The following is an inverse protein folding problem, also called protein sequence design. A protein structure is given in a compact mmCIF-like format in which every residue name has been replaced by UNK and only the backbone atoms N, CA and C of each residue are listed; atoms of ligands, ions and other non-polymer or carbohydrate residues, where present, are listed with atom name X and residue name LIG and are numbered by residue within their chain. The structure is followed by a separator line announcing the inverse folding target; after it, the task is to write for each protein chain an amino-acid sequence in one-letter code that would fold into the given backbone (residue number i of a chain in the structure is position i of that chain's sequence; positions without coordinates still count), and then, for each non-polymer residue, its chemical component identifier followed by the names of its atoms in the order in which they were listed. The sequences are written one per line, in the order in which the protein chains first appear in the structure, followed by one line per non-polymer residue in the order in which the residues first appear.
data_IF_426479321859
#
_entry.id   IF_426479321859
#
_cell.length_a   1.000
_cell.length_b   1.000
_cell.length_c   1.000
_cell.angle_alpha   90.00
_cell.angle_beta   90.00
_cell.angle_gamma   90.00
#
_symmetry.space_group_name_H-M   'P 1'
#
loop_
_entity.id
_entity.type
_entity.pdbx_description
1 polymer ?
#
# COMPACT_ATOMS: atom_id res chain seq x y z
N UNK A 1 -14.81 -27.22 13.33
CA UNK A 1 -15.55 -26.17 13.09
C UNK A 1 -15.74 -26.10 11.66
N UNK A 2 -16.20 -26.10 10.55
CA UNK A 2 -16.15 -25.50 8.89
C UNK A 2 -16.15 -24.00 9.53
N UNK A 3 -14.86 -23.18 9.06
CA UNK A 3 -14.92 -21.76 9.01
C UNK A 3 -15.63 -21.01 8.44
N UNK A 4 -17.36 -20.98 9.13
CA UNK A 4 -17.44 -19.94 8.08
C UNK A 4 -17.25 -18.48 7.15
N UNK A 5 -17.60 -18.30 6.59
CA UNK A 5 -16.91 -16.95 5.75
C UNK A 5 -17.24 -15.88 6.93
N UNK A 6 -16.12 -14.81 6.85
CA UNK A 6 -16.52 -13.80 7.42
C UNK A 6 -17.05 -12.80 6.84
N UNK A 7 -18.35 -12.38 6.89
CA UNK A 7 -19.77 -11.32 6.78
C UNK A 7 -18.71 -9.84 6.78
N UNK A 8 -18.67 -9.05 5.83
CA UNK A 8 -18.42 -7.89 5.79
C UNK A 8 -18.81 -7.30 4.91
N UNK A 9 -18.88 -5.50 5.54
CA UNK A 9 -19.85 -4.89 5.03
C UNK A 9 -18.28 -3.46 4.56
N UNK A 10 -18.51 -3.32 3.23
CA UNK A 10 -17.84 -2.75 2.37
C UNK A 10 -17.92 -1.18 2.47
N UNK A 11 -17.28 -0.29 2.59
CA UNK A 11 -17.02 1.25 3.04
C UNK A 11 -16.83 1.94 1.95
N UNK A 12 -16.87 3.17 0.96
CA UNK A 12 -16.49 4.38 0.06
C UNK A 12 -16.38 3.56 -1.22
N UNK A 13 -16.95 3.45 -1.87
CA UNK A 13 -17.19 2.28 -2.93
C UNK A 13 -16.90 2.91 -4.22
N UNK A 14 -15.69 3.63 -4.12
CA UNK A 14 -14.74 3.97 -5.22
C UNK A 14 -13.98 3.04 -6.02
N UNK A 15 -13.09 3.37 -7.26
CA UNK A 15 -12.63 2.63 -7.89
C UNK A 15 -11.88 1.70 -7.23
N UNK A 16 -11.12 1.58 -5.97
CA UNK A 16 -10.21 0.41 -5.01
C UNK A 16 -11.17 -0.19 -4.60
N UNK A 17 -12.49 0.28 -4.07
CA UNK A 17 -13.44 -0.99 -3.50
C UNK A 17 -14.10 -1.52 -4.52
N UNK A 18 -13.56 -1.83 -5.67
CA UNK A 18 -14.18 -2.80 -6.73
C UNK A 18 -12.60 -3.66 -7.11
N UNK A 19 -11.63 -3.14 -6.63
CA UNK A 19 -9.94 -4.00 -6.80
C UNK A 19 -10.39 -5.33 -5.94
N UNK A 20 -10.89 -4.28 -4.65
CA UNK A 20 -10.82 -5.26 -3.55
C UNK A 20 -12.22 -6.72 -2.94
N UNK A 21 -13.12 -5.93 -3.93
CA UNK A 21 -14.36 -6.54 -3.86
C UNK A 21 -14.21 -8.03 -4.88
N UNK A 22 -13.49 -7.54 -5.92
CA UNK A 22 -13.07 -8.19 -6.91
C UNK A 22 -11.94 -9.16 -6.28
N UNK A 23 -11.15 -8.99 -5.70
CA UNK A 23 -10.35 -9.66 -4.61
C UNK A 23 -11.00 -10.78 -3.70
N UNK A 24 -12.02 -10.40 -2.88
CA UNK A 24 -12.69 -11.12 -1.83
C UNK A 24 -13.80 -11.97 -2.56
N UNK A 25 -14.44 -11.68 -3.96
CA UNK A 25 -15.49 -12.67 -4.67
C UNK A 25 -14.31 -13.56 -4.69
N UNK A 26 -12.94 -13.89 -4.70
CA UNK A 26 -12.33 -15.36 -4.94
C UNK A 26 -11.75 -15.82 -3.74
N UNK A 27 -12.41 -15.35 -2.21
CA UNK A 27 -11.82 -16.14 -1.16
C UNK A 27 -13.27 -16.94 -0.98
N UNK A 28 -13.06 -17.92 -0.18
CA UNK A 28 -13.87 -19.08 0.61
C UNK A 28 -14.18 -17.99 1.81
N UNK A 29 -13.34 -17.00 2.30
CA UNK A 29 -13.32 -16.99 3.81
C UNK A 29 -14.09 -15.66 3.82
N UNK A 30 -13.91 -14.99 2.89
CA UNK A 30 -14.98 -13.95 3.38
C UNK A 30 -16.49 -13.60 2.05
N UNK A 31 -17.20 -12.72 2.83
CA UNK A 31 -18.38 -12.55 2.08
C UNK A 31 -18.58 -11.57 2.47
N UNK A 32 -19.15 -10.31 1.48
CA UNK A 32 -19.48 -8.77 1.15
C UNK A 32 -20.76 -8.88 1.58
N UNK A 33 -21.36 -8.63 2.46
CA UNK A 33 -22.62 -8.95 2.71
C UNK A 33 -23.81 -7.49 2.67
N UNK A 34 -23.16 -6.33 2.78
CA UNK A 34 -23.48 -4.73 2.99
C UNK A 34 -22.96 -4.10 2.03
N UNK A 35 -23.29 -3.38 1.75
CA UNK A 35 -22.49 -1.63 1.12
C UNK A 35 -23.01 -0.43 1.54
N UNK A 36 -21.92 0.71 1.62
CA UNK A 36 -22.37 2.19 2.06
C UNK A 36 -21.04 2.76 1.61
N UNK A 37 -21.67 3.56 0.56
CA UNK A 37 -20.97 4.92 0.30
C UNK A 37 -22.01 6.32 0.03
N UNK A 38 -21.29 7.32 0.18
CA UNK A 38 -22.53 8.94 0.16
C UNK A 38 -23.33 9.15 -1.34
N UNK A 39 -22.48 8.45 -2.27
CA UNK A 39 -23.24 8.34 -4.04
C UNK A 39 -23.94 7.16 -3.88
N UNK A 40 -25.60 7.47 -3.81
CA UNK A 40 -26.64 6.03 -4.57
C UNK A 40 -26.27 5.45 -5.27
N UNK A 41 -25.36 6.20 -6.60
CA UNK A 41 -24.63 5.75 -7.74
C UNK A 41 -24.08 4.63 -7.22
N UNK A 42 -22.93 5.06 -6.67
CA UNK A 42 -21.45 4.12 -5.95
C UNK A 42 -21.81 2.67 -5.42
N UNK A 43 -23.53 2.69 -4.28
CA UNK A 43 -23.97 1.99 -4.02
C UNK A 43 -24.66 1.23 -4.73
N UNK A 44 -25.37 1.27 -5.64
CA UNK A 44 -26.44 0.63 -6.73
C UNK A 44 -24.91 0.15 -7.65
N UNK A 45 -24.48 0.70 -8.10
CA UNK A 45 -22.63 -0.02 -9.09
C UNK A 45 -22.20 -1.34 -8.43
N UNK A 46 -21.64 -0.82 -7.25
CA UNK A 46 -21.45 -2.33 -6.39
C UNK A 46 -22.17 -2.90 -5.98
N UNK A 47 -23.71 -2.94 -5.76
CA UNK A 47 -24.90 -3.96 -5.50
C UNK A 47 -24.48 -4.60 -6.84
N UNK A 48 -24.79 -4.13 -7.75
CA UNK A 48 -24.82 -4.60 -9.52
C UNK A 48 -23.74 -5.62 -9.56
N UNK A 49 -22.70 -5.45 -8.75
CA UNK A 49 -20.99 -6.06 -9.31
C UNK A 49 -21.21 -7.21 -8.17
N UNK A 50 -21.51 -6.94 -7.16
CA UNK A 50 -20.95 -7.97 -5.61
C UNK A 50 -22.33 -8.54 -5.20
N UNK A 51 -23.56 -8.62 -5.54
CA UNK A 51 -24.67 -8.87 -4.91
C UNK A 51 -25.21 -8.34 -3.60
N UNK A 52 -24.30 -7.73 -2.95
CA UNK A 52 -24.75 -7.11 -1.23
C UNK A 52 -25.93 -6.26 -1.24
N UNK A 53 -26.13 -6.23 -0.17
CA UNK A 53 -27.31 -5.35 0.67
C UNK A 53 -26.75 -3.92 0.65
N UNK A 54 -27.69 -2.95 -0.27
CA UNK A 54 -27.26 -1.38 0.44
C UNK A 54 -27.39 -0.85 1.78
N UNK A 55 -27.20 -0.10 2.37
CA UNK A 55 -27.34 0.77 3.41
C UNK A 55 -27.49 1.70 2.99
N UNK A 56 -28.66 3.12 3.96
CA UNK A 56 -28.35 4.31 3.57
C UNK A 56 -27.44 5.10 4.58
N UNK A 57 -26.77 4.44 5.54
CA UNK A 57 -25.67 5.17 6.42
C UNK A 57 -24.53 4.04 6.41
N UNK A 58 -23.46 4.85 7.13
CA UNK A 58 -22.36 3.87 7.57
C UNK A 58 -23.14 3.33 9.14
N UNK A 59 -23.83 3.85 10.04
CA UNK A 59 -24.36 3.71 11.50
C UNK A 59 -25.17 2.54 11.26
N UNK A 60 -25.98 2.22 10.14
CA UNK A 60 -26.88 1.63 9.89
C UNK A 60 -26.44 0.22 9.37
N UNK A 61 -25.03 0.26 8.88
CA UNK A 61 -24.05 -0.67 8.60
C UNK A 61 -23.54 -1.39 10.00
N UNK A 62 -22.92 -0.32 10.46
CA UNK A 62 -22.23 -0.31 11.34
C UNK A 62 -23.39 -1.38 13.10
N UNK A 63 -24.36 -0.99 12.86
CA UNK A 63 -25.78 -1.56 13.80
C UNK A 63 -26.23 -2.39 13.28
N UNK A 64 -25.63 -3.22 12.15
CA UNK A 64 -25.77 -4.93 11.93
C UNK A 64 -25.17 -6.11 12.30
N UNK A 65 -26.05 -6.51 13.55
CA UNK A 65 -25.31 -7.81 14.31
C UNK A 65 -24.76 -9.17 13.09
N UNK A 66 -24.99 -8.63 11.67
CA UNK A 66 -24.36 -9.66 10.84
C UNK A 66 -23.61 -9.65 10.13
N UNK A 67 -22.80 -8.50 10.41
CA UNK A 67 -21.91 -7.96 9.93
C UNK A 67 -20.57 -8.12 10.86
N UNK A 68 -19.69 -9.03 10.47
CA UNK A 68 -18.21 -9.22 11.70
C UNK A 68 -17.18 -8.17 11.37
N UNK A 69 -17.08 -7.61 10.01
CA UNK A 69 -16.43 -6.66 10.23
C UNK A 69 -16.05 -5.69 9.07
N UNK A 70 -15.72 -4.47 8.93
CA UNK A 70 -15.19 -3.87 7.71
C UNK A 70 -14.30 -3.54 6.58
N UNK A 71 -14.46 -3.24 5.33
CA UNK A 71 -13.64 -2.73 4.28
C UNK A 71 -13.72 -1.16 4.13
N UNK A 72 -12.75 -0.95 4.62
CA UNK A 72 -12.55 0.80 4.62
C UNK A 72 -11.60 0.89 3.08
N UNK A 73 -12.09 1.52 2.53
CA UNK A 73 -11.73 2.05 1.43
C UNK A 73 -12.09 3.23 0.97
N UNK A 74 -12.12 4.18 2.04
CA UNK A 74 -12.61 6.06 1.84
C UNK A 74 -11.20 6.61 1.36
N UNK A 75 -11.52 8.19 1.31
CA UNK A 75 -10.26 8.99 1.05
C UNK A 75 -9.65 8.98 2.34
N UNK A 76 -8.50 9.47 2.31
CA UNK A 76 -7.53 9.38 3.84
C UNK A 76 -8.44 10.29 5.13
N UNK A 77 -8.32 11.15 4.27
CA UNK A 77 -9.01 12.40 5.71
C UNK A 77 -10.56 11.67 5.96
N UNK A 78 -10.69 11.10 6.05
CA UNK A 78 -11.89 10.19 6.98
C UNK A 78 -11.36 8.94 7.63
N UNK A 79 -10.38 8.51 7.40
CA UNK A 79 -10.01 7.20 8.02
C UNK A 79 -10.41 7.03 9.67
N UNK A 80 -9.46 8.06 10.01
CA UNK A 80 -9.20 7.90 11.79
C UNK A 80 -10.97 8.06 12.31
N UNK A 81 -11.64 8.71 11.64
CA UNK A 81 -13.38 9.04 12.27
C UNK A 81 -13.77 7.66 11.63
N UNK A 82 -13.68 6.84 10.51
CA UNK A 82 -14.30 5.55 10.35
C UNK A 82 -13.89 3.94 11.33
N UNK A 83 -12.24 4.16 11.31
CA UNK A 83 -11.71 3.47 11.98
C UNK A 83 -12.39 3.48 13.69
N UNK A 84 -12.48 4.79 14.24
CA UNK A 84 -13.08 4.77 15.50
C UNK A 84 -14.85 4.45 15.61
N UNK A 85 -15.36 4.48 14.85
CA UNK A 85 -16.64 4.42 14.84
C UNK A 85 -16.83 2.61 14.44
N UNK A 86 -16.17 1.87 13.94
CA UNK A 86 -16.21 0.64 13.55
C UNK A 86 -15.69 -0.04 15.02
N UNK A 87 -14.29 0.52 15.53
CA UNK A 87 -14.12 0.01 16.59
C UNK A 87 -14.90 0.12 18.21
N UNK A 88 -15.73 1.29 18.11
CA UNK A 88 -16.89 1.09 18.93
C UNK A 88 -17.80 0.56 18.98
N UNK A 89 -18.24 0.26 17.52
CA UNK A 89 -18.93 -0.70 17.06
C UNK A 89 -18.78 -2.07 16.92
N UNK A 90 -17.88 -2.67 18.05
CA UNK A 90 -16.91 -3.83 17.45
C UNK A 90 -16.51 -5.03 16.36
N UNK A 91 -16.67 -4.14 15.34
CA UNK A 91 -16.43 -4.71 14.19
C UNK A 91 -14.82 -5.31 14.08
N UNK A 92 -14.55 -5.82 13.09
CA UNK A 92 -13.19 -6.11 12.32
C UNK A 92 -13.28 -4.92 11.38
N UNK A 93 -11.72 -5.13 11.32
CA UNK A 93 -11.28 -3.65 10.15
C UNK A 93 -10.04 -3.96 9.08
N UNK A 94 -10.39 -3.82 8.19
CA UNK A 94 -9.43 -3.72 7.34
C UNK A 94 -9.73 -2.73 6.67
N UNK A 95 -8.26 -1.64 6.51
CA UNK A 95 -8.63 -0.31 6.17
C UNK A 95 -7.15 0.09 5.02
N UNK A 96 -7.84 0.41 4.21
CA UNK A 96 -7.12 1.17 3.00
C UNK A 96 -5.62 1.84 3.38
N UNK A 97 -4.28 1.82 3.38
CA UNK A 97 -3.06 2.70 3.31
C UNK A 97 -3.05 4.09 2.90
N UNK A 98 -2.56 5.03 3.38
CA UNK A 98 -2.44 5.33 4.68
C UNK A 98 -3.18 4.61 6.03
N UNK A 99 -2.55 4.61 7.49
CA UNK A 99 -3.77 4.55 8.38
C UNK A 99 -4.39 5.77 8.48
N UNK A 100 -3.44 6.90 8.32
CA UNK A 100 -4.23 8.05 8.74
C UNK A 100 -3.01 9.10 7.60
N UNK A 101 -3.70 10.07 7.50
CA UNK A 101 -2.82 11.49 7.17
C UNK A 101 -2.14 12.08 8.14
N UNK A 102 -2.52 12.40 9.43
CA UNK A 102 -2.03 13.03 10.39
C UNK A 102 -1.58 12.24 11.39
N UNK A 103 -0.52 12.79 12.33
CA UNK A 103 0.09 12.04 13.29
C UNK A 103 -0.84 11.57 14.09
N UNK A 104 -1.64 12.83 14.85
CA UNK A 104 -2.77 12.96 16.17
C UNK A 104 -4.00 11.72 15.63
N UNK A 105 -4.14 11.86 14.39
CA UNK A 105 -5.21 10.88 14.34
C UNK A 105 -4.86 9.82 14.31
N UNK A 106 -3.56 9.06 14.23
CA UNK A 106 -2.93 7.83 14.33
C UNK A 106 -2.86 7.62 15.65
N UNK A 107 -2.50 8.28 16.56
CA UNK A 107 -2.39 7.98 17.64
C UNK A 107 -3.45 8.01 18.48
N UNK A 108 -4.80 8.73 18.22
CA UNK A 108 -6.10 8.60 18.96
C UNK A 108 -6.83 6.98 17.93
N UNK A 109 -6.42 6.63 16.79
CA UNK A 109 -6.76 5.18 16.10
C UNK A 109 -6.21 3.75 17.29
N UNK A 110 -5.01 4.34 17.48
CA UNK A 110 -3.81 3.31 18.53
C UNK A 110 -4.74 3.40 19.77
N UNK A 111 -4.99 4.37 20.30
CA UNK A 111 -5.82 4.36 22.05
C UNK A 111 -6.60 3.54 21.73
N UNK A 112 -7.50 3.59 20.71
CA UNK A 112 -9.31 3.03 20.74
C UNK A 112 -8.77 1.72 20.25
N UNK A 113 -7.49 1.36 19.25
CA UNK A 113 -7.66 -0.01 19.05
C UNK A 113 -6.91 -1.17 20.18
N UNK A 114 -5.77 -0.14 20.83
CA UNK A 114 -5.42 -0.65 22.16
C UNK A 114 -6.65 -0.99 23.58
N UNK A 115 -7.57 -0.14 23.15
CA UNK A 115 -8.77 -0.59 24.60
C UNK A 115 -9.65 -1.76 23.89
N UNK A 116 -9.98 -1.97 22.46
CA UNK A 116 -10.53 -2.50 21.75
C UNK A 116 -10.07 -4.27 21.66
N UNK A 117 -11.05 -4.97 21.68
CA UNK A 117 -11.20 -6.98 21.59
C UNK A 117 -10.70 -7.07 19.72
N UNK A 118 -10.82 -5.88 18.79
CA UNK A 118 -10.76 -6.09 17.36
C UNK A 118 -9.66 -6.49 16.77
N UNK A 119 -10.09 -7.53 15.82
CA UNK A 119 -8.68 -7.76 14.99
C UNK A 119 -8.80 -6.13 13.66
N UNK A 120 -7.72 -5.20 13.87
CA UNK A 120 -7.38 -4.43 13.12
C UNK A 120 -5.83 -4.58 11.49
N UNK A 121 -6.40 -4.06 10.71
CA UNK A 121 -5.17 -4.40 9.42
C UNK A 121 -5.13 -3.61 8.73
N UNK A 122 -3.65 -2.94 8.12
CA UNK A 122 -3.72 -2.16 7.38
C UNK A 122 -3.06 -2.48 6.13
N UNK A 123 -4.11 -2.19 4.64
CA UNK A 123 -3.81 -2.81 3.50
C UNK A 123 -2.39 -2.50 2.87
N UNK A 124 -1.36 -3.16 3.60
CA UNK A 124 -0.45 -2.61 2.83
C UNK A 124 -0.04 -4.02 1.97
N UNK A 125 -0.62 -3.85 0.99
CA UNK A 125 -0.24 -5.47 -0.21
C UNK A 125 1.30 -5.59 -0.37
N UNK A 126 1.80 -4.50 -0.69
CA UNK A 126 3.06 -4.78 -1.01
C UNK A 126 4.19 -5.21 -0.55
N UNK A 127 4.51 -5.43 1.11
CA UNK A 127 4.82 -6.68 1.43
C UNK A 127 4.27 -7.95 1.39
N UNK A 128 3.26 -8.58 0.74
CA UNK A 128 2.44 -9.57 0.00
C UNK A 128 2.77 -10.07 -0.82
N UNK A 129 3.43 -9.73 -1.74
CA UNK A 129 3.80 -9.57 -3.28
C UNK A 129 4.88 -11.21 -2.81
N UNK A 130 4.94 -12.11 -4.04
CA UNK A 130 5.59 -13.28 -3.95
C UNK A 130 7.18 -12.50 -3.76
N UNK A 131 7.59 -12.01 -4.70
CA UNK A 131 8.93 -11.00 -4.60
C UNK A 131 9.17 -11.03 -3.32
N UNK A 132 8.84 -9.85 -2.73
CA UNK A 132 9.19 -9.26 -1.31
C UNK A 132 9.14 -10.64 0.02
N UNK A 133 8.10 -11.74 -0.39
CA UNK A 133 8.22 -12.81 0.71
C UNK A 133 9.53 -13.45 0.42
N UNK A 134 9.95 -13.40 -0.79
CA UNK A 134 11.18 -14.20 -1.31
C UNK A 134 12.15 -13.44 -0.91
N UNK A 135 12.62 -12.31 -1.16
CA UNK A 135 13.60 -11.42 -0.19
C UNK A 135 13.64 -11.08 0.90
N UNK A 136 12.38 -11.14 1.65
CA UNK A 136 12.43 -12.09 3.18
C UNK A 136 12.80 -12.41 3.61
N UNK A 137 12.35 -13.96 2.66
CA UNK A 137 13.62 -15.28 3.21
C UNK A 137 14.63 -15.24 2.88
N UNK A 138 15.30 -14.99 1.97
CA UNK A 138 16.50 -14.41 1.76
C UNK A 138 17.06 -13.99 2.58
N UNK A 139 16.57 -13.20 3.29
CA UNK A 139 17.57 -12.53 4.23
C UNK A 139 17.73 -13.17 5.59
N UNK A 140 16.38 -13.77 5.81
CA UNK A 140 16.31 -14.53 6.81
C UNK A 140 17.20 -15.76 7.00
N UNK A 141 17.40 -15.77 6.27
CA UNK A 141 18.06 -17.39 5.69
C UNK A 141 19.57 -17.12 5.66
N UNK A 142 20.18 -15.83 5.46
CA UNK A 142 21.21 -15.24 5.58
C UNK A 142 21.98 -15.63 4.15
N UNK A 143 21.20 -15.38 3.43
CA UNK A 143 21.70 -16.18 1.82
C UNK A 143 22.12 -15.16 1.10
N UNK A 144 21.80 -13.92 1.52
CA UNK A 144 22.36 -12.24 1.24
C UNK A 144 23.71 -11.90 1.68
N UNK A 145 23.99 -13.22 3.11
CA UNK A 145 24.74 -12.47 3.89
C UNK A 145 24.86 -10.95 4.63
N UNK A 146 25.29 -10.07 5.50
CA UNK A 146 25.15 -8.71 5.80
C UNK A 146 24.45 -8.33 4.48
N UNK A 147 23.76 -7.27 5.27
CA UNK A 147 23.16 -6.18 4.35
C UNK A 147 23.80 -4.94 4.75
N UNK A 148 24.48 -4.58 3.62
CA UNK A 148 24.57 -2.88 4.18
C UNK A 148 24.06 -1.94 3.68
N UNK A 149 23.11 -2.19 2.96
CA UNK A 149 22.44 -0.92 2.39
C UNK A 149 21.15 -1.75 1.52
N UNK A 150 20.08 -1.03 1.74
CA UNK A 150 19.07 -1.02 0.86
C UNK A 150 18.46 0.48 0.03
N UNK A 151 17.99 -0.08 -1.22
CA UNK A 151 17.47 1.41 -2.24
C UNK A 151 15.97 0.94 -2.29
N UNK A 152 15.10 1.97 -2.56
CA UNK A 152 13.85 1.61 -3.34
C UNK A 152 13.35 2.98 -3.70
N UNK A 153 12.35 2.98 -4.93
CA UNK A 153 11.42 3.86 -5.95
C UNK A 153 10.32 3.74 -6.20
N UNK A 154 9.55 4.14 -6.29
CA UNK A 154 8.62 4.47 -6.48
C UNK A 154 8.04 5.84 -7.09
N UNK A 155 7.97 5.87 -8.95
CA UNK A 155 7.52 6.90 -9.10
C UNK A 155 6.12 6.47 -9.72
N UNK A 156 5.12 7.74 -10.48
CA UNK A 156 3.82 7.25 -11.17
C UNK A 156 3.74 8.86 -11.66
N UNK A 157 3.15 9.00 -12.91
CA UNK A 157 2.95 10.69 -13.71
C UNK A 157 1.55 11.42 -13.00
N UNK A 158 0.97 10.81 -12.04
CA UNK A 158 0.09 11.58 -11.25
C UNK A 158 -0.39 12.93 -10.91
N UNK A 159 0.63 13.33 -11.03
CA UNK A 159 0.63 14.79 -10.44
C UNK A 159 0.80 15.44 -11.80
N UNK A 160 0.99 14.49 -12.59
CA UNK A 160 0.79 15.78 -14.45
C UNK A 160 -1.10 15.76 -14.82
N UNK A 161 -1.90 14.65 -14.04
CA UNK A 161 -3.28 14.40 -14.63
C UNK A 161 -4.42 14.92 -13.39
N UNK A 162 -3.40 15.00 -12.10
CA UNK A 162 -4.53 15.50 -11.11
C UNK A 162 -5.09 17.36 -11.61
N UNK A 163 -6.01 17.56 -11.16
CA UNK A 163 -7.14 18.77 -10.93
C UNK A 163 -7.54 19.11 -9.74
N UNK A 164 -7.60 20.49 -9.58
CA UNK A 164 -8.43 21.08 -8.22
C UNK A 164 -9.57 20.20 -7.16
N UNK A 165 -10.20 19.52 -8.55
CA UNK A 165 -11.21 18.93 -7.80
C UNK A 165 -10.81 17.38 -7.10
N UNK A 166 -9.47 17.18 -7.62
CA UNK A 166 -9.01 15.74 -6.53
C UNK A 166 -8.85 15.89 -4.89
N UNK A 167 -8.91 15.78 -4.47
CA UNK A 167 -8.48 15.50 -2.60
C UNK A 167 -6.81 15.72 -3.05
N UNK A 168 -6.19 15.17 -3.96
CA UNK A 168 -4.90 14.54 -4.21
C UNK A 168 -4.01 15.96 -4.27
N UNK A 169 -5.04 17.57 -4.65
CA UNK A 169 -4.06 18.78 -4.80
C UNK A 169 -4.01 19.04 -4.28
N UNK A 170 -4.11 19.19 -2.66
CA UNK A 170 -4.45 20.00 -2.02
C UNK A 170 -2.93 18.82 -0.84
N UNK A 171 -2.18 20.13 -0.13
CA UNK A 171 -1.04 19.60 0.87
C UNK A 171 -1.96 18.98 2.09
N UNK A 172 -3.00 19.55 2.83
CA UNK A 172 -3.20 19.26 4.11
C UNK A 172 -4.41 17.27 3.85
N UNK A 173 -4.81 17.26 2.57
CA UNK A 173 -5.15 16.08 2.26
C UNK A 173 -4.13 15.15 1.94
N UNK A 174 -3.19 15.45 0.91
CA UNK A 174 -2.42 14.59 0.59
C UNK A 174 -0.76 15.35 0.93
N UNK A 175 -0.45 15.30 2.57
CA UNK A 175 0.50 15.63 2.93
C UNK A 175 1.90 14.67 2.36
N UNK A 176 3.12 15.70 1.72
CA UNK A 176 4.06 15.00 1.03
C UNK A 176 3.85 13.95 -0.61
N UNK A 177 3.05 14.38 -1.24
CA UNK A 177 2.45 13.65 -2.17
C UNK A 177 2.56 12.46 -2.17
N UNK A 178 3.88 12.30 -3.04
CA UNK A 178 4.22 10.93 -3.76
C UNK A 178 4.63 10.05 -2.24
N UNK A 179 5.15 10.67 -1.37
CA UNK A 179 6.06 10.10 0.00
C UNK A 179 4.61 9.27 0.43
N UNK A 180 2.99 9.81 1.03
CA UNK A 180 2.18 9.29 1.70
C UNK A 180 1.36 8.47 0.91
N UNK A 181 1.21 8.36 -0.89
CA UNK A 181 0.35 7.78 -1.86
C UNK A 181 1.61 6.18 -1.81
N UNK A 182 2.53 6.75 -2.31
CA UNK A 182 3.53 5.72 -2.93
C UNK A 182 4.67 5.18 -1.78
N UNK A 183 5.53 5.95 -1.02
CA UNK A 183 6.76 5.69 -0.10
C UNK A 183 6.30 4.64 0.98
N UNK A 184 5.11 5.24 1.57
CA UNK A 184 4.10 4.65 2.19
C UNK A 184 4.01 2.56 2.42
N UNK A 185 4.21 2.81 0.91
CA UNK A 185 4.03 1.04 0.99
C UNK A 185 5.54 0.11 0.80
N UNK A 186 6.52 1.01 0.30
CA UNK A 186 7.89 1.18 0.69
C UNK A 186 8.90 0.99 1.66
N UNK A 187 8.13 2.05 2.85
CA UNK A 187 8.33 2.06 4.02
C UNK A 187 8.11 0.75 4.51
N UNK A 188 6.63 0.11 4.61
CA UNK A 188 5.99 -1.00 4.89
C UNK A 188 6.73 -2.15 5.08
N UNK A 189 7.49 -1.75 3.44
CA UNK A 189 7.77 -3.73 3.10
C UNK A 189 9.42 -3.54 3.33
N UNK A 190 10.37 -2.39 3.13
CA UNK A 190 11.59 -2.17 4.03
C UNK A 190 11.48 -2.32 5.06
N UNK A 191 10.82 -2.07 5.99
CA UNK A 191 10.59 -2.04 7.87
C UNK A 191 10.42 -3.42 7.31
N UNK A 192 9.62 -4.79 7.10
CA UNK A 192 9.45 -6.11 6.70
C UNK A 192 10.87 -6.83 7.04
N UNK A 193 11.14 -6.39 5.21
CA UNK A 193 12.82 -6.69 5.33
C UNK A 193 13.72 -6.19 6.47
N UNK A 194 13.98 -5.80 6.83
CA UNK A 194 15.22 -5.02 7.30
C UNK A 194 15.01 -4.82 9.30
N UNK A 195 13.81 -4.87 9.43
CA UNK A 195 13.03 -3.88 10.54
C UNK A 195 12.63 -2.55 10.78
N UNK A 196 12.76 -2.00 12.43
CA UNK A 196 12.28 -0.33 12.21
C UNK A 196 13.59 0.20 11.73
N UNK A 197 12.68 1.41 11.33
CA UNK A 197 13.68 2.37 10.82
C UNK A 197 13.78 3.47 12.23
N UNK A 198 15.26 3.63 12.28
CA UNK A 198 15.55 4.50 13.69
C UNK A 198 15.36 6.57 13.33
N UNK A 199 15.68 6.54 12.14
CA UNK A 199 15.87 8.01 11.93
C UNK A 199 15.86 8.19 10.12
N UNK A 200 15.67 9.33 9.81
CA UNK A 200 15.71 9.74 8.20
C UNK A 200 16.21 11.05 8.26
N UNK A 201 16.41 11.48 7.06
CA UNK A 201 16.44 12.86 6.24
C UNK A 201 16.20 13.02 5.03
N UNK A 202 15.65 14.24 5.00
CA UNK A 202 14.76 14.04 3.46
C UNK A 202 14.62 15.61 2.49
N UNK A 203 15.04 15.87 1.20
CA UNK A 203 14.88 16.85 0.40
C UNK A 203 12.78 16.21 -0.46
N UNK A 204 11.98 16.98 -0.19
CA UNK A 204 11.10 17.22 -0.48
C UNK A 204 10.37 18.60 -1.46
N UNK A 205 9.90 18.32 -2.29
CA UNK A 205 9.48 19.99 -3.20
C UNK A 205 8.62 19.26 -4.04
N UNK A 206 8.08 20.58 -4.50
CA UNK A 206 7.01 20.80 -5.51
C UNK A 206 7.69 21.27 -6.85
N UNK A 207 8.13 20.39 -7.95
CA UNK A 207 9.14 20.74 -8.92
C UNK A 207 7.95 21.00 -10.74
N UNK A 208 7.41 20.54 -10.87
CA UNK A 208 6.92 20.14 -12.53
C UNK A 208 5.25 20.56 -12.36
N UNK A 209 4.73 19.73 -11.32
CA UNK A 209 2.80 19.81 -10.86
C UNK A 209 2.61 21.52 -10.45
N UNK A 210 1.23 21.40 -10.98
CA UNK A 210 0.68 22.64 -10.63
C UNK A 210 0.12 22.72 -9.48
N UNK A 211 -0.39 21.22 -8.69
CA UNK A 211 -0.79 21.03 -7.46
C UNK A 211 -0.33 21.75 -6.51
N UNK A 212 -1.08 21.82 -5.29
CA UNK A 212 -0.30 22.66 -3.96
C UNK A 212 0.74 21.76 -3.84
N UNK A 213 0.64 20.16 -3.94
CA UNK A 213 1.64 18.99 -3.14
C UNK A 213 2.63 19.30 -3.56
N UNK A 214 3.69 18.71 -2.92
CA UNK A 214 5.06 18.55 -3.39
C UNK A 214 5.13 16.97 -4.53
N UNK A 215 6.20 17.30 -5.39
CA UNK A 215 5.74 16.22 -6.57
C UNK A 215 6.82 14.82 -6.37
N UNK A 216 8.11 15.20 -5.84
CA UNK A 216 9.09 14.88 -5.82
C UNK A 216 9.89 14.59 -4.02
N UNK A 217 10.39 13.46 -4.04
CA UNK A 217 10.81 13.05 -2.69
C UNK A 217 12.03 12.57 -3.18
N UNK A 218 12.72 12.58 -2.00
CA UNK A 218 14.34 11.31 -1.88
C UNK A 218 14.33 11.76 -0.87
N UNK A 219 14.96 10.21 0.22
CA UNK A 219 14.78 10.37 1.56
C UNK A 219 16.35 9.15 1.53
N UNK A 220 17.04 9.63 2.89
CA UNK A 220 18.07 8.69 3.12
C UNK A 220 17.73 8.12 4.80
N UNK A 221 17.86 7.21 5.19
CA UNK A 221 17.58 6.30 6.54
C UNK A 221 18.82 5.69 6.91
N UNK A 222 18.24 5.69 8.43
CA UNK A 222 19.24 4.10 9.17
C UNK A 222 18.34 3.53 10.32
N UNK A 223 18.41 2.48 9.69
CA UNK A 223 17.80 1.37 10.54
C UNK A 223 17.87 1.17 11.67
N UNK A 224 17.45 0.59 12.78
CA UNK A 224 17.68 0.15 13.86
C UNK A 224 18.84 -1.21 14.39
N UNK A 225 19.16 -1.52 12.79
CA UNK A 225 20.28 -2.88 12.85
C UNK A 225 21.45 -1.87 12.18
N UNK A 226 21.52 -0.34 11.80
CA UNK A 226 22.17 0.15 11.27
C UNK A 226 23.15 -0.07 10.23
N UNK A 227 21.46 -0.64 8.82
CA UNK A 227 21.53 -1.01 7.86
C UNK A 227 21.11 0.40 7.08
N UNK A 228 21.66 0.87 6.01
CA UNK A 228 21.27 2.25 5.52
C UNK A 228 20.50 2.30 4.37
N UNK A 229 19.58 3.15 4.10
CA UNK A 229 18.53 3.37 2.62
C UNK A 229 18.53 4.59 2.01
N UNK A 230 18.82 4.18 1.07
CA UNK A 230 17.81 5.53 0.03
C UNK A 230 16.95 4.99 -0.45
N UNK A 231 15.93 6.36 -0.73
CA UNK A 231 14.26 5.69 -1.07
C UNK A 231 13.72 6.74 -2.09
N UNK A 232 13.19 7.01 -3.19
CA UNK A 232 12.80 7.88 -3.56
C UNK A 232 11.61 8.12 -4.34
N UNK A 233 10.69 8.88 -4.52
CA UNK A 233 9.37 8.92 -5.19
C UNK A 233 9.02 10.04 -5.76
N UNK A 234 7.91 10.05 -7.06
CA UNK A 234 8.25 11.09 -7.58
C UNK A 234 6.81 10.90 -8.43
N UNK A 235 5.79 11.69 -8.83
CA UNK A 235 4.75 12.05 -9.05
C UNK A 235 4.61 12.98 -10.30
N UNK A 236 5.61 12.94 -11.17
CA UNK A 236 6.21 13.57 -12.72
C UNK A 236 6.97 12.95 -13.01
N UNK A 237 7.13 11.94 -13.27
CA UNK A 237 7.94 11.03 -14.25
C UNK A 237 7.09 9.60 -14.08
N UNK A 238 7.39 9.00 -15.59
CA UNK A 238 7.00 7.52 -15.79
C UNK A 238 6.91 6.60 -14.59
N UNK A 239 6.05 5.57 -14.78
CA UNK A 239 5.61 4.61 -13.24
C UNK A 239 6.88 4.01 -13.76
N UNK A 240 7.47 3.65 -11.98
CA UNK A 240 8.73 2.43 -11.73
C UNK A 240 8.16 1.78 -10.73
N UNK A 241 8.67 1.04 -10.08
CA UNK A 241 8.76 0.49 -8.80
C UNK A 241 9.84 -0.66 -8.86
N UNK A 242 10.95 -0.16 -7.49
CA UNK A 242 11.82 -1.58 -7.58
C UNK A 242 12.41 -1.33 -6.22
N UNK A 243 13.10 -2.34 -5.58
CA UNK A 243 13.79 -2.76 -4.45
C UNK A 243 14.89 -3.15 -4.53
N UNK A 244 15.78 -2.38 -4.13
CA UNK A 244 17.21 -3.07 -4.22
C UNK A 244 18.33 -3.68 -2.81
N UNK A 245 18.66 -4.92 -2.61
CA UNK A 245 19.23 -5.07 -1.43
C UNK A 245 20.69 -5.33 -1.43
N UNK A 246 21.45 -4.71 -0.95
CA UNK A 246 23.11 -4.89 -1.00
C UNK A 246 23.72 -5.79 0.12
N UNK A 247 23.71 -7.11 -0.19
CA UNK A 247 24.37 -8.16 1.16
C UNK A 247 25.72 -8.45 0.66
N UNK A 248 26.26 -8.89 1.53
CA UNK A 248 27.88 -9.16 1.78
C UNK A 248 28.59 -10.07 0.82
N UNK A 249 27.33 -11.29 0.44
CA UNK A 249 27.59 -12.57 -0.87
C UNK A 249 26.79 -12.24 -1.61
N UNK A 250 25.40 -11.14 -1.66
CA UNK A 250 24.48 -11.36 -2.90
C UNK A 250 24.17 -10.22 -3.06
N UNK A 251 23.46 -9.60 -4.11
CA UNK A 251 22.55 -8.28 -4.28
C UNK A 251 21.37 -8.98 -4.77
N UNK A 252 19.99 -8.23 -4.22
CA UNK A 252 18.61 -8.81 -4.90
C UNK A 252 18.53 -7.33 -5.60
N UNK A 253 17.39 -7.78 -6.78
CA UNK A 253 17.25 -6.38 -7.03
C UNK A 253 15.86 -7.06 -7.93
N UNK A 254 14.95 -6.67 -7.36
CA UNK A 254 13.41 -6.52 -7.61
C UNK A 254 12.73 -5.04 -8.13
N UNK A 255 12.32 -5.84 -9.55
CA UNK A 255 11.79 -4.13 -10.16
C UNK A 255 9.97 -5.04 -11.28
N UNK A 256 9.32 -4.07 -10.86
CA UNK A 256 7.90 -4.38 -11.52
C UNK A 256 8.01 -3.40 -12.40
N UNK A 257 8.46 -3.51 -13.68
CA UNK A 257 8.17 -3.13 -15.33
C UNK A 257 7.00 -2.23 -15.56
N UNK A 258 6.83 -1.45 -14.99
CA UNK A 258 5.31 -0.96 -15.82
C UNK A 258 4.90 -0.72 -17.73
N UNK A 259 6.12 0.16 -18.16
CA UNK A 259 6.70 -0.40 -19.31
C UNK A 259 7.96 0.48 -19.52
N UNK A 260 8.43 -0.32 -20.50
CA UNK A 260 9.79 -0.63 -20.64
C UNK A 260 10.14 0.53 -22.21
N UNK A 261 10.26 1.57 -22.40
CA UNK A 261 10.73 2.14 -23.72
C UNK A 261 12.22 0.92 -23.60
N UNK A 262 12.69 0.41 -23.90
CA UNK A 262 14.15 -0.42 -24.52
C UNK A 262 15.01 0.56 -25.31
N UNK A 263 15.93 0.85 -25.28
CA UNK A 263 16.47 1.51 -26.54
C UNK A 263 16.90 0.47 -27.26
N UNK A 264 16.92 0.70 -28.92
CA UNK A 264 17.11 -1.02 -29.56
C UNK A 264 18.33 -1.36 -29.41
N UNK A 265 19.40 -0.77 -28.48
CA UNK A 265 20.75 -1.98 -28.74
C UNK A 265 21.20 -1.62 -27.06
N UNK A 266 20.65 -2.07 -26.15
CA UNK A 266 20.44 -2.63 -24.79
C UNK A 266 20.50 -4.18 -24.78
N UNK A 267 22.06 -5.03 -24.53
CA UNK A 267 21.87 -6.70 -24.91
C UNK A 267 21.82 -6.92 -23.44
N UNK A 268 21.20 -7.17 -22.66
CA UNK A 268 21.13 -7.84 -21.46
C UNK A 268 20.80 -9.36 -21.89
N UNK A 269 21.31 -10.34 -21.52
CA UNK A 269 20.93 -11.77 -21.57
C UNK A 269 19.84 -12.25 -20.33
N UNK A 270 18.64 -11.69 -20.96
CA UNK A 270 17.36 -12.27 -20.25
C UNK A 270 17.53 -14.11 -19.67
N UNK A 271 17.97 -13.92 -18.95
CA UNK A 271 17.64 -15.80 -18.63
C UNK A 271 15.97 -15.55 -17.31
N UNK A 272 14.71 -15.45 -19.01
CA UNK A 272 13.75 -16.04 -18.00
C UNK A 272 12.79 -15.53 -18.93
N UNK A 273 11.86 -16.14 -19.97
CA UNK A 273 11.02 -15.78 -21.02
C UNK A 273 9.65 -15.50 -20.04
N UNK A 274 9.06 -14.39 -19.84
CA UNK A 274 7.57 -14.48 -20.09
C UNK A 274 6.72 -13.04 -20.28
N UNK A 275 6.45 -13.41 -21.85
CA UNK A 275 5.67 -12.33 -22.74
C UNK A 275 4.16 -12.39 -22.25
N UNK A 276 3.72 -10.81 -21.90
CA UNK A 276 2.55 -10.32 -21.24
C UNK A 276 1.81 -10.62 -19.98
N UNK A 277 1.91 -9.35 -19.46
CA UNK A 277 1.52 -9.12 -18.37
C UNK A 277 2.41 -8.55 -17.37
N UNK A 278 2.72 -7.40 -16.76
CA UNK A 278 3.48 -6.82 -15.54
C UNK A 278 4.22 -8.25 -14.82
N UNK A 279 5.25 -8.40 -15.36
CA UNK A 279 6.17 -9.82 -14.78
C UNK A 279 6.45 -8.54 -13.44
N UNK A 280 6.71 -9.64 -12.34
CA UNK A 280 7.15 -9.11 -10.89
C UNK A 280 8.37 -10.31 -11.09
N UNK A 281 9.85 -9.65 -11.05
CA UNK A 281 10.83 -10.02 -11.16
C UNK A 281 11.53 -9.95 -10.18
N UNK A 282 12.26 -10.60 -9.40
CA UNK A 282 13.64 -10.49 -8.64
C UNK A 282 15.12 -11.16 -9.58
N UNK A 283 16.19 -10.66 -9.50
CA UNK A 283 17.06 -11.11 -10.11
C UNK A 283 17.76 -10.82 -8.47
N UNK A 284 18.88 -12.19 -8.81
CA UNK A 284 19.92 -11.64 -8.17
C UNK A 284 21.53 -12.39 -8.78
N UNK A 285 22.03 -11.74 -8.01
CA UNK A 285 23.79 -11.05 -8.55
C UNK A 285 24.66 -12.10 -7.65
N UNK A 286 24.92 -12.95 -7.99
CA UNK A 286 25.87 -13.56 -6.47
C UNK A 286 27.56 -12.80 -7.12
N UNK A 287 28.55 -12.60 -5.66
CA UNK A 287 29.52 -12.19 -5.63
C UNK A 287 30.58 -13.56 -5.85
N UNK A 288 31.35 -13.70 -6.80
CA UNK A 288 32.45 -14.57 -6.08
C UNK A 288 33.09 -13.72 -6.02
N UNK A 289 34.00 -14.39 -4.52
CA UNK A 289 34.65 -13.52 -4.50
C UNK A 289 36.05 -14.42 -4.29
N UNK A 290 36.83 -13.59 -5.25
CA UNK A 290 38.51 -14.81 -5.24
C UNK A 290 38.94 -15.21 -4.27
#
# INVERSE_FOLDING_TARGET
MGNKPLRVGSVGLGRWAKVIGTAASRSKKLDIVSCFSRSKEKRVSFKKQFGCKITDSYEELLADENIDGVLLTTPNIVHAETIIQAAKANKHIWIEKPISHKMKEAYLIKKVLDESGITFSVGHSARMLGASRQMKKMIDNQEVGEVSLIEAHWSNERALEITEDSWRWYRDSTPGGPLIQLLVHHFDTLQYLLGPIAEVQAYIQSRITNAEVDDVATVIARFESGNLGYFGSSWVSPGVYWINVYGSKQNLYHQRTLFQYLVPDASWQEKGQTAGRVADTVFALVVRQR
#
